data_IF_973195229188
#
_entry.id   IF_973195229188
#
_cell.length_a   1.000
_cell.length_b   1.000
_cell.length_c   1.000
_cell.angle_alpha   90.00
_cell.angle_beta   90.00
_cell.angle_gamma   90.00
#
_symmetry.space_group_name_H-M   'P 1'
#
loop_
_entity.id
_entity.type
_entity.pdbx_description
1 polymer ?
#
# COMPACT_ATOMS: atom_id res chain seq x y z
N UNK A 1 4.52 -30.09 -18.38
CA UNK A 1 3.63 -29.87 -17.21
C UNK A 1 4.12 -28.48 -17.17
N UNK A 2 3.16 -27.49 -17.60
CA UNK A 2 2.41 -26.08 -16.86
C UNK A 2 1.64 -25.45 -17.59
N UNK A 3 0.14 -26.02 -17.38
CA UNK A 3 -0.95 -25.57 -17.93
C UNK A 3 -1.39 -24.55 -16.23
N UNK A 4 -0.55 -23.03 -16.93
CA UNK A 4 -1.36 -22.00 -16.19
C UNK A 4 -2.65 -21.80 -17.46
N UNK A 5 -3.77 -21.78 -17.22
CA UNK A 5 -4.84 -22.14 -17.55
C UNK A 5 -5.11 -19.87 -17.86
N UNK A 6 -5.13 -19.45 -18.84
CA UNK A 6 -5.96 -18.08 -18.69
C UNK A 6 -7.34 -18.04 -17.88
N UNK A 7 -7.15 -18.08 -16.88
CA UNK A 7 -8.27 -17.43 -16.27
C UNK A 7 -8.53 -16.22 -16.16
N UNK A 8 -9.48 -15.81 -17.36
CA UNK A 8 -10.09 -14.31 -17.62
C UNK A 8 -11.01 -14.54 -16.17
N UNK A 9 -11.19 -13.97 -15.18
CA UNK A 9 -11.33 -13.44 -14.11
C UNK A 9 -12.49 -12.27 -14.66
N UNK A 10 -13.61 -13.31 -15.81
CA UNK A 10 -15.04 -12.39 -15.86
C UNK A 10 -15.79 -12.62 -14.21
N UNK A 11 -15.84 -10.95 -13.81
CA UNK A 11 -16.08 -10.61 -12.59
C UNK A 11 -15.47 -11.39 -11.16
N UNK A 12 -14.39 -10.23 -10.65
CA UNK A 12 -13.55 -10.36 -9.42
C UNK A 12 -14.53 -11.12 -8.15
N UNK A 13 -13.65 -11.84 -7.39
CA UNK A 13 -14.43 -12.20 -6.22
C UNK A 13 -14.82 -10.95 -5.40
N UNK A 14 -16.16 -10.73 -4.84
CA UNK A 14 -15.96 -9.61 -3.74
C UNK A 14 -15.17 -9.80 -2.80
N UNK A 15 -13.84 -9.65 -2.54
CA UNK A 15 -12.93 -10.25 -1.39
C UNK A 15 -13.98 -9.59 0.04
N UNK A 16 -13.90 -10.40 0.72
CA UNK A 16 -14.61 -10.37 1.96
C UNK A 16 -13.96 -9.30 2.16
N UNK A 17 -14.74 -7.76 3.52
CA UNK A 17 -14.32 -6.93 4.57
C UNK A 17 -13.93 -8.21 6.04
N UNK A 18 -12.40 -7.90 6.53
CA UNK A 18 -11.75 -8.33 7.21
C UNK A 18 -12.56 -8.26 8.34
N UNK A 19 -12.90 -9.79 9.42
CA UNK A 19 -14.20 -10.25 10.28
C UNK A 19 -13.50 -9.18 11.32
N UNK A 20 -14.12 -8.91 12.17
CA UNK A 20 -14.13 -8.33 13.66
C UNK A 20 -12.82 -8.92 13.97
N UNK A 21 -12.47 -10.06 14.31
CA UNK A 21 -11.31 -10.75 14.70
C UNK A 21 -9.73 -10.52 14.06
N UNK A 22 -10.20 -10.31 12.95
CA UNK A 22 -8.91 -9.93 11.78
C UNK A 22 -8.98 -8.34 12.00
N UNK A 23 -9.60 -7.51 12.39
CA UNK A 23 -9.23 -6.03 12.33
C UNK A 23 -8.95 -5.85 13.76
N UNK A 24 -9.05 -6.57 14.92
CA UNK A 24 -8.77 -6.64 15.99
C UNK A 24 -7.53 -6.90 16.15
N UNK A 25 -6.94 -8.12 15.67
CA UNK A 25 -5.59 -8.52 15.47
C UNK A 25 -4.62 -7.80 14.30
N UNK A 26 -4.85 -6.99 13.60
CA UNK A 26 -4.70 -5.80 12.94
C UNK A 26 -3.93 -4.88 13.91
N UNK A 27 -4.96 -4.20 14.56
CA UNK A 27 -5.20 -3.19 15.23
C UNK A 27 -4.06 -3.49 16.41
N UNK A 28 -4.01 -4.70 17.19
CA UNK A 28 -3.13 -5.04 18.57
C UNK A 28 -1.30 -4.95 17.39
N UNK A 29 -1.24 -5.49 16.20
CA UNK A 29 0.16 -5.28 15.48
C UNK A 29 0.17 -3.37 15.59
N UNK A 30 -0.30 -2.69 15.12
CA UNK A 30 -0.10 -1.05 14.94
C UNK A 30 -0.48 -0.97 15.82
N UNK A 31 -1.22 -0.96 16.87
CA UNK A 31 -0.59 -0.52 18.47
C UNK A 31 0.86 -0.58 19.35
N UNK A 32 1.71 -1.81 18.17
CA UNK A 32 3.06 -2.06 18.86
C UNK A 32 3.92 -0.57 18.68
N UNK A 33 4.63 -0.43 19.32
CA UNK A 33 5.82 0.53 19.43
C UNK A 33 6.41 0.90 17.94
N UNK A 34 6.05 1.73 16.94
CA UNK A 34 6.42 2.25 15.51
C UNK A 34 7.65 3.01 15.59
N UNK A 35 8.69 2.83 15.22
CA UNK A 35 10.03 3.46 15.44
C UNK A 35 10.70 3.74 13.84
N UNK A 36 11.08 4.95 13.81
CA UNK A 36 12.36 4.99 12.30
C UNK A 36 13.37 3.97 12.57
N UNK A 37 13.54 3.13 11.36
CA UNK A 37 15.19 2.34 11.49
C UNK A 37 15.96 3.23 11.17
N UNK A 38 16.05 3.25 9.53
CA UNK A 38 17.02 3.66 8.56
C UNK A 38 16.78 4.27 7.26
N UNK A 39 17.23 5.16 6.92
CA UNK A 39 17.22 5.97 5.33
C UNK A 39 18.00 4.79 4.66
N UNK A 40 18.41 4.51 3.38
CA UNK A 40 18.68 3.96 2.60
C UNK A 40 18.98 4.45 1.03
N UNK A 41 20.31 4.50 1.07
CA UNK A 41 20.84 4.83 -0.79
C UNK A 41 20.71 3.65 -2.00
N UNK A 42 21.19 2.53 -1.27
CA UNK A 42 21.27 1.53 -2.02
C UNK A 42 20.85 0.48 -1.19
N UNK A 43 20.22 -1.04 -2.01
CA UNK A 43 19.82 -1.73 -1.38
C UNK A 43 20.67 -3.20 -0.36
N UNK A 44 21.91 -2.71 -0.56
CA UNK A 44 23.20 -3.40 0.67
C UNK A 44 22.68 -3.05 1.82
N UNK A 45 22.47 -1.43 2.07
CA UNK A 45 22.23 -0.74 3.41
C UNK A 45 20.96 -1.40 3.77
N UNK A 46 20.12 -1.64 3.43
CA UNK A 46 18.51 -2.47 3.93
C UNK A 46 18.81 -3.01 5.63
N UNK A 47 18.05 -2.91 6.37
CA UNK A 47 18.03 -3.49 7.97
C UNK A 47 18.39 -4.83 7.52
N UNK A 48 19.34 -5.61 8.39
CA UNK A 48 20.24 -6.63 8.38
C UNK A 48 18.46 -7.90 9.46
N UNK A 49 17.68 -7.87 8.93
CA UNK A 49 16.46 -8.85 9.70
C UNK A 49 16.29 -9.88 8.97
N UNK A 50 15.20 -11.04 9.86
CA UNK A 50 14.48 -11.74 9.21
C UNK A 50 12.78 -11.41 9.34
N UNK A 51 12.51 -10.60 9.56
CA UNK A 51 11.31 -9.01 9.44
C UNK A 51 10.26 -8.99 8.34
N UNK A 52 9.50 -9.49 7.44
CA UNK A 52 9.03 -9.52 6.25
C UNK A 52 8.56 -7.96 6.32
N UNK A 53 9.04 -7.75 5.75
CA UNK A 53 8.39 -5.81 4.63
C UNK A 53 7.29 -5.96 3.63
N UNK A 54 6.73 -4.67 4.17
CA UNK A 54 5.61 -4.27 2.73
C UNK A 54 5.98 -2.82 2.33
N UNK A 55 6.48 -2.68 1.19
CA UNK A 55 6.82 -1.05 0.48
C UNK A 55 5.71 -0.84 0.06
N UNK A 56 5.56 0.88 0.28
CA UNK A 56 4.71 1.97 0.10
C UNK A 56 5.40 2.65 -1.14
N UNK A 57 4.78 2.76 -2.61
CA UNK A 57 5.27 3.41 -3.63
C UNK A 57 3.86 4.27 -4.35
N UNK A 58 3.99 5.45 -4.79
CA UNK A 58 3.72 5.83 -5.30
C UNK A 58 3.65 7.70 -5.72
N UNK A 59 2.77 8.09 -6.69
CA UNK A 59 3.40 9.52 -7.19
C UNK A 59 3.84 10.00 -5.93
N UNK A 60 4.70 11.74 -6.73
CA UNK A 60 4.66 12.55 -5.41
C UNK A 60 3.40 12.97 -5.36
N UNK A 61 3.25 13.46 -3.94
CA UNK A 61 1.62 14.25 -3.69
C UNK A 61 0.66 13.40 -3.37
N UNK A 62 0.59 12.06 -3.98
CA UNK A 62 -0.37 10.62 -3.60
C UNK A 62 -0.77 10.66 -2.02
N UNK A 63 0.30 10.99 -0.85
CA UNK A 63 -0.62 11.03 0.45
C UNK A 63 0.09 9.83 0.70
N UNK A 64 1.21 9.28 0.23
CA UNK A 64 1.94 7.62 1.27
C UNK A 64 2.09 8.42 2.62
N UNK A 65 2.94 9.56 2.52
CA UNK A 65 3.55 9.28 3.93
C UNK A 65 2.32 9.97 5.24
N UNK A 66 1.00 10.71 4.59
CA UNK A 66 -0.12 10.70 5.05
C UNK A 66 -0.73 9.61 5.78
N UNK A 67 -0.81 8.58 4.90
CA UNK A 67 -1.31 7.29 4.98
C UNK A 67 -0.59 6.35 5.94
N UNK A 68 0.79 6.53 5.71
CA UNK A 68 1.80 5.75 6.72
C UNK A 68 1.68 5.99 8.11
N UNK A 69 2.04 7.67 8.47
CA UNK A 69 1.36 7.96 9.94
C UNK A 69 -0.08 7.55 10.59
N UNK A 70 -0.77 7.85 9.44
CA UNK A 70 -2.44 7.25 9.82
C UNK A 70 -2.30 5.40 10.30
N UNK A 71 -1.73 4.93 9.61
CA UNK A 71 -1.56 3.25 9.43
C UNK A 71 -1.09 3.43 11.19
N UNK A 72 0.04 4.15 11.39
CA UNK A 72 0.86 4.03 12.48
C UNK A 72 0.35 4.42 13.92
N UNK A 73 -0.53 5.02 14.23
CA UNK A 73 -1.18 6.28 14.43
C UNK A 73 -0.68 7.41 15.49
N UNK A 74 1.04 7.46 14.42
CA UNK A 74 1.77 8.65 14.81
C UNK A 74 1.70 9.55 14.32
N UNK A 75 1.89 10.91 14.75
CA UNK A 75 1.74 12.07 14.21
C UNK A 75 3.41 12.66 13.96
N UNK A 76 3.85 12.90 12.46
CA UNK A 76 5.17 13.60 12.48
C UNK A 76 6.31 12.18 12.59
N UNK A 77 5.79 11.28 12.41
CA UNK A 77 6.93 9.96 12.67
C UNK A 77 7.56 9.47 10.47
N UNK A 78 6.78 9.95 10.01
CA UNK A 78 7.22 9.88 8.79
C UNK A 78 6.90 11.35 8.20
N UNK A 79 7.97 11.98 7.72
CA UNK A 79 8.36 13.74 7.39
C UNK A 79 6.96 13.60 6.12
N UNK A 80 6.15 14.72 6.23
CA UNK A 80 5.09 14.65 5.33
C UNK A 80 5.89 16.19 4.30
N UNK A 81 6.29 15.90 3.46
CA UNK A 81 6.92 17.30 2.80
C UNK A 81 5.73 17.48 1.39
N UNK A 82 4.62 18.66 1.38
CA UNK A 82 4.49 19.23 -0.08
C UNK A 82 5.44 19.60 -1.04
N UNK A 83 6.76 19.74 -1.25
CA UNK A 83 7.61 19.67 -1.72
C UNK A 83 7.67 18.74 -2.31
N UNK A 84 7.47 18.26 -3.70
CA UNK A 84 7.91 17.34 -4.94
C UNK A 84 9.56 16.98 -4.70
N UNK A 85 10.02 15.58 -4.36
CA UNK A 85 11.27 15.52 -4.81
C UNK A 85 11.88 15.34 -3.38
N UNK A 86 11.83 15.54 -2.03
CA UNK A 86 12.15 15.35 -0.68
C UNK A 86 12.38 13.96 -0.20
N UNK A 87 12.13 12.69 -0.65
CA UNK A 87 12.07 11.39 -0.38
C UNK A 87 13.32 11.03 -1.57
N UNK A 88 14.33 10.51 -1.33
CA UNK A 88 15.09 10.28 -2.54
C UNK A 88 15.96 8.48 -2.11
N UNK A 89 15.87 8.61 -0.85
CA UNK A 89 16.23 7.42 -0.15
C UNK A 89 14.60 6.43 0.22
N UNK A 90 14.71 5.55 0.41
CA UNK A 90 13.88 4.56 1.14
C UNK A 90 14.43 4.71 2.08
N UNK A 91 12.83 4.65 3.44
CA UNK A 91 12.92 4.70 4.26
C UNK A 91 12.25 3.47 5.19
N UNK A 92 13.00 3.07 6.66
CA UNK A 92 12.50 1.90 7.08
C UNK A 92 11.96 2.14 8.38
N UNK A 93 10.36 1.66 8.79
CA UNK A 93 9.48 1.83 9.98
C UNK A 93 9.63 0.70 10.59
N UNK A 94 10.17 0.05 11.91
CA UNK A 94 9.57 -0.91 12.27
C UNK A 94 8.41 -0.89 13.23
N UNK A 95 7.70 -1.78 13.03
CA UNK A 95 6.24 -2.14 14.36
C UNK A 95 6.77 -3.11 15.08
N UNK A 96 7.26 -3.08 16.14
CA UNK A 96 7.28 -4.11 17.54
C UNK A 96 8.10 -5.10 17.33
N UNK A 97 8.82 -4.83 16.41
CA UNK A 97 10.12 -5.86 15.96
C UNK A 97 9.33 -6.96 15.31
N UNK A 98 8.45 -6.89 14.76
CA UNK A 98 7.94 -7.63 13.77
C UNK A 98 7.76 -7.95 12.52
N UNK A 99 7.72 -6.40 11.92
CA UNK A 99 7.63 -6.67 10.57
C UNK A 99 8.47 -4.87 10.53
N UNK A 100 8.95 -4.52 8.86
CA UNK A 100 9.04 -3.26 8.60
C UNK A 100 8.14 -2.39 7.43
N UNK A 101 7.56 -0.99 7.66
CA UNK A 101 6.82 -0.29 6.66
C UNK A 101 7.81 0.15 5.77
N UNK A 102 7.60 0.23 4.61
CA UNK A 102 8.97 0.83 3.72
C UNK A 102 8.92 1.78 2.87
N UNK A 103 8.98 2.76 3.14
CA UNK A 103 8.50 4.02 2.73
C UNK A 103 9.55 4.59 0.99
N UNK A 104 9.01 4.10 0.24
CA UNK A 104 9.79 4.06 -1.63
C UNK A 104 9.57 5.59 -1.56
N UNK A 105 10.62 6.37 -2.34
CA UNK A 105 10.52 7.70 -3.32
C UNK A 105 9.40 7.60 -4.11
N UNK A 106 8.97 8.66 -3.91
CA UNK A 106 7.58 8.93 -5.45
C UNK A 106 8.33 8.85 -6.44
N UNK A 107 7.04 8.31 -7.53
CA UNK A 107 8.11 8.16 -9.18
C UNK A 107 7.05 9.24 -10.16
N UNK A 108 7.51 9.61 -11.03
CA UNK A 108 6.70 10.27 -12.17
C UNK A 108 6.73 12.01 -12.00
N UNK A 109 7.95 12.86 -10.97
CA UNK A 109 7.92 13.86 -11.10
C UNK A 109 9.16 14.56 -12.05
N UNK A 110 9.97 13.51 -12.45
CA UNK A 110 10.83 13.78 -13.65
C UNK A 110 11.46 12.07 -14.06
N UNK A 111 11.26 11.59 -15.34
CA UNK A 111 11.08 10.05 -15.83
C UNK A 111 11.36 9.03 -14.39
N UNK A 112 11.05 7.49 -15.29
CA UNK A 112 11.88 6.27 -15.01
C UNK A 112 13.15 6.30 -13.71
N UNK A 113 14.06 7.02 -14.83
CA UNK A 113 15.39 6.99 -14.62
C UNK A 113 15.77 7.65 -13.14
N UNK A 114 14.83 8.34 -12.09
CA UNK A 114 15.07 8.74 -11.03
C UNK A 114 14.29 7.51 -10.14
N UNK A 115 13.51 6.32 -10.33
CA UNK A 115 13.57 4.91 -9.47
C UNK A 115 15.26 4.11 -9.95
N UNK A 116 16.53 4.78 -9.86
CA UNK A 116 17.36 4.42 -10.15
C UNK A 116 17.75 2.67 -9.70
N UNK A 117 19.11 2.35 -10.40
CA UNK A 117 19.06 1.10 -10.24
C UNK A 117 18.85 -0.15 -8.87
N UNK A 118 19.23 1.26 -7.37
CA UNK A 118 19.20 0.79 -6.31
C UNK A 118 17.30 0.74 -5.59
N UNK A 119 16.58 1.26 -6.16
CA UNK A 119 15.44 0.96 -6.12
C UNK A 119 14.59 -0.11 -6.51
N UNK A 120 15.34 -0.19 -7.81
CA UNK A 120 14.65 -1.42 -8.46
C UNK A 120 15.74 -2.79 -8.08
N UNK A 121 16.74 -2.61 -7.79
CA UNK A 121 17.53 -3.81 -7.14
C UNK A 121 16.70 -4.36 -5.68
N UNK A 122 16.48 -3.51 -4.68
CA UNK A 122 15.93 -3.72 -3.71
C UNK A 122 14.22 -4.48 -4.02
N UNK A 123 13.43 -4.02 -5.05
CA UNK A 123 12.02 -4.13 -4.87
C UNK A 123 12.50 -5.93 -5.99
N UNK A 124 13.57 -5.99 -6.57
CA UNK A 124 13.31 -7.90 -6.89
C UNK A 124 14.01 -8.46 -6.36
N UNK A 125 14.88 -7.86 -5.56
CA UNK A 125 16.09 -8.61 -5.07
C UNK A 125 15.55 -8.91 -3.07
N UNK A 126 14.77 -8.04 -2.47
CA UNK A 126 14.96 -8.62 -1.48
C UNK A 126 13.44 -9.38 -0.69
N UNK A 127 14.13 -10.73 -0.54
CA UNK A 127 13.84 -11.38 0.18
C UNK A 127 12.30 -11.39 1.12
N UNK A 128 12.75 -10.51 2.02
CA UNK A 128 11.91 -9.97 3.15
C UNK A 128 10.33 -9.36 2.54
N UNK A 129 10.56 -8.53 1.25
CA UNK A 129 9.75 -7.54 0.87
C UNK A 129 8.42 -8.80 0.40
N UNK A 130 7.64 -8.75 1.23
CA UNK A 130 6.61 -9.66 0.78
C UNK A 130 4.92 -9.13 -0.03
N UNK A 131 5.06 -8.16 0.25
CA UNK A 131 4.32 -6.73 -0.85
C UNK A 131 4.09 -5.53 -1.10
N UNK A 132 3.85 -4.76 -2.37
CA UNK A 132 4.54 -3.28 -2.52
C UNK A 132 2.64 -2.75 -2.94
N UNK A 133 2.72 -1.65 -1.83
CA UNK A 133 1.25 -1.23 -2.02
C UNK A 133 1.71 -0.18 -2.51
N UNK A 134 0.85 -0.07 -3.84
CA UNK A 134 0.88 1.00 -4.94
C UNK A 134 -0.15 1.97 -4.75
N UNK A 135 0.08 3.14 -4.58
CA UNK A 135 -0.86 4.22 -4.03
C UNK A 135 -1.11 4.99 -5.04
N UNK A 136 -2.56 5.21 -5.67
CA UNK A 136 -2.97 6.02 -6.86
C UNK A 136 -4.19 6.98 -5.71
N UNK A 137 -4.23 8.03 -6.72
CA UNK A 137 -4.84 9.46 -6.31
C UNK A 137 -5.80 9.34 -6.91
N UNK A 138 -7.39 9.31 -6.01
CA UNK A 138 -8.69 8.93 -6.46
C UNK A 138 -9.00 10.28 -7.67
N UNK A 139 -8.06 11.49 -6.88
CA UNK A 139 -8.91 12.37 -7.60
C UNK A 139 -8.16 13.00 -9.36
N UNK A 140 -7.68 12.24 -9.08
CA UNK A 140 -6.39 11.96 -10.70
C UNK A 140 -6.54 10.90 -11.41
N UNK A 141 -6.70 9.98 -11.04
CA UNK A 141 -7.12 8.43 -11.49
C UNK A 141 -5.60 8.21 -11.84
N UNK A 142 -5.51 7.33 -13.23
CA UNK A 142 -4.16 6.06 -13.15
C UNK A 142 -3.67 7.30 -14.43
N UNK A 143 -2.65 7.01 -14.92
CA UNK A 143 -1.66 7.73 -15.10
C UNK A 143 -0.36 6.71 -15.90
N UNK A 144 0.25 7.10 -17.21
CA UNK A 144 0.91 6.35 -18.02
C UNK A 144 2.44 5.90 -17.17
N UNK A 145 2.99 6.42 -15.80
CA UNK A 145 3.63 6.44 -15.25
C UNK A 145 3.06 5.14 -13.94
N UNK A 146 1.55 5.07 -13.95
CA UNK A 146 1.28 3.42 -12.81
C UNK A 146 1.52 2.76 -13.58
N UNK A 147 0.80 2.44 -15.32
CA UNK A 147 0.75 1.46 -15.60
C UNK A 147 1.88 1.12 -16.39
N UNK A 148 3.41 1.52 -16.56
CA UNK A 148 4.48 1.26 -16.82
C UNK A 148 4.90 1.19 -15.32
N UNK A 149 4.45 1.28 -14.08
CA UNK A 149 4.92 0.60 -12.60
C UNK A 149 4.39 -0.84 -12.80
N UNK A 150 3.07 -1.06 -13.11
CA UNK A 150 1.94 -2.09 -13.23
C UNK A 150 3.17 -3.30 -13.85
N UNK A 151 3.46 -2.65 -15.32
CA UNK A 151 4.25 -3.50 -16.11
C UNK A 151 5.29 -4.40 -15.74
N UNK A 152 6.34 -3.28 -14.78
CA UNK A 152 7.41 -3.54 -13.97
C UNK A 152 7.40 -4.40 -13.28
N UNK A 153 6.21 -4.47 -12.47
CA UNK A 153 5.63 -5.53 -11.21
C UNK A 153 4.97 -6.78 -11.71
N UNK A 154 4.83 -6.91 -13.17
CA UNK A 154 4.43 -8.05 -13.44
C UNK A 154 5.44 -8.53 -13.89
N UNK A 155 6.35 -8.08 -14.87
CA UNK A 155 7.84 -8.41 -15.81
C UNK A 155 8.54 -9.15 -14.13
N UNK A 156 8.68 -8.56 -13.35
CA UNK A 156 9.54 -8.79 -12.29
C UNK A 156 9.04 -9.72 -11.03
N UNK A 157 7.73 -10.24 -11.03
CA UNK A 157 6.98 -11.00 -10.64
C UNK A 157 6.82 -10.48 -8.64
N UNK A 158 6.29 -9.19 -8.69
CA UNK A 158 6.66 -8.61 -7.66
C UNK A 158 4.83 -8.15 -7.41
N UNK A 159 4.51 -8.66 -6.09
CA UNK A 159 3.77 -8.71 -5.70
C UNK A 159 3.00 -7.36 -5.23
N UNK A 160 2.09 -6.85 -5.60
CA UNK A 160 1.78 -5.43 -5.43
C UNK A 160 -0.03 -5.50 -4.94
N UNK A 161 -0.44 -4.09 -4.24
CA UNK A 161 -1.99 -4.46 -4.02
C UNK A 161 -2.13 -2.75 -4.44
N UNK A 162 -3.15 -2.37 -4.54
CA UNK A 162 -3.51 -0.77 -5.23
C UNK A 162 -4.52 -0.26 -3.87
N UNK A 163 -3.89 0.82 -3.23
CA UNK A 163 -4.85 1.92 -2.49
C UNK A 163 -5.04 3.11 -3.63
N UNK A 164 -6.25 3.40 -3.34
CA UNK A 164 -7.08 4.58 -4.00
C UNK A 164 -6.76 5.24 -2.48
N UNK A 165 -6.69 6.90 -2.70
CA UNK A 165 -6.25 7.53 -1.78
C UNK A 165 -7.20 9.13 -2.24
N UNK A 166 -7.09 9.79 -1.16
CA UNK A 166 -8.05 10.79 -1.17
C UNK A 166 -9.26 10.92 -1.38
N UNK A 167 -9.85 9.80 -0.98
CA UNK A 167 -11.21 9.26 -1.33
C UNK A 167 -12.67 10.72 -0.96
N UNK A 168 -12.24 10.82 0.55
CA UNK A 168 -12.92 11.92 0.88
C UNK A 168 -13.14 13.26 -0.32
N UNK A 169 -11.92 13.29 -1.32
CA UNK A 169 -11.83 14.83 -1.72
C UNK A 169 -12.99 14.27 -3.54
N UNK A 170 -13.31 13.23 -3.30
CA UNK A 170 -13.81 13.23 -4.84
C UNK A 170 -15.29 12.43 -4.62
N UNK A 171 -16.72 12.70 -5.52
CA UNK A 171 -17.21 12.31 -5.51
C UNK A 171 -17.98 10.68 -5.66
N UNK A 172 -18.94 10.14 -5.32
CA UNK A 172 -18.95 8.57 -5.49
C UNK A 172 -18.94 8.00 -6.96
N UNK A 173 -19.97 8.78 -7.49
CA UNK A 173 -19.89 8.91 -9.12
C UNK A 173 -18.68 8.66 -9.80
N UNK A 174 -17.86 9.80 -9.55
CA UNK A 174 -16.29 9.70 -10.33
C UNK A 174 -15.60 8.63 -9.59
N UNK A 175 -15.65 8.45 -8.31
CA UNK A 175 -15.23 7.29 -7.54
C UNK A 175 -14.85 5.84 -8.22
N UNK A 176 -16.53 5.32 -8.48
CA UNK A 176 -16.71 4.35 -9.02
C UNK A 176 -16.04 4.24 -10.42
N UNK A 177 -16.09 5.32 -11.32
CA UNK A 177 -15.77 5.81 -12.52
C UNK A 177 -14.67 5.48 -12.57
N UNK A 178 -13.26 5.96 -11.61
CA UNK A 178 -12.03 5.72 -11.91
C UNK A 178 -11.91 4.53 -11.13
N UNK A 179 -12.84 3.94 -10.51
CA UNK A 179 -12.26 2.25 -9.86
C UNK A 179 -12.73 1.24 -11.13
N UNK A 180 -13.58 1.43 -11.76
CA UNK A 180 -14.11 0.77 -12.77
C UNK A 180 -12.75 0.69 -14.34
N UNK A 181 -11.93 2.28 -14.32
CA UNK A 181 -11.22 2.25 -15.49
C UNK A 181 -9.91 1.42 -14.67
N UNK A 182 -9.48 1.91 -13.46
CA UNK A 182 -8.39 0.85 -12.92
C UNK A 182 -8.62 -0.54 -12.98
N UNK A 183 -9.73 -1.29 -13.01
CA UNK A 183 -10.04 -2.95 -12.56
C UNK A 183 -9.93 -3.23 -14.41
N UNK A 184 -10.42 -2.12 -15.13
CA UNK A 184 -10.71 -2.77 -16.44
C UNK A 184 -8.74 -2.73 -17.25
N UNK A 185 -8.10 -1.55 -16.51
CA UNK A 185 -6.61 -1.55 -17.14
C UNK A 185 -5.87 -1.95 -16.64
N UNK A 186 -5.56 -2.39 -15.04
CA UNK A 186 -4.79 -3.26 -14.20
C UNK A 186 -4.98 -4.50 -14.38
N UNK A 187 -6.48 -4.82 -13.63
CA UNK A 187 -6.47 -6.10 -13.11
C UNK A 187 -7.24 -7.12 -14.55
N UNK A 188 -7.54 -6.67 -15.09
CA UNK A 188 -7.59 -7.63 -16.23
C UNK A 188 -6.25 -8.63 -17.31
N UNK A 189 -5.29 -7.85 -16.92
CA UNK A 189 -4.14 -8.07 -16.91
C UNK A 189 -3.05 -8.37 -16.49
N UNK A 190 -2.82 -7.91 -15.07
CA UNK A 190 -1.65 -7.89 -14.17
C UNK A 190 -1.92 -9.64 -13.46
N UNK A 191 -0.83 -10.04 -13.33
CA UNK A 191 -0.58 -11.38 -12.98
C UNK A 191 -0.02 -11.24 -11.31
N UNK A 192 0.78 -9.91 -11.11
CA UNK A 192 1.15 -10.41 -10.25
C UNK A 192 0.26 -9.28 -8.66
N UNK A 193 -0.93 -8.62 -9.30
CA UNK A 193 -1.57 -7.44 -8.60
C UNK A 193 -2.74 -8.59 -7.85
N UNK A 194 -2.74 -8.01 -6.54
CA UNK A 194 -4.11 -9.19 -5.74
C UNK A 194 -5.31 -8.00 -6.08
N UNK A 195 -5.97 -8.60 -6.18
CA UNK A 195 -7.53 -8.36 -7.01
C UNK A 195 -8.26 -7.21 -5.81
N UNK A 196 -8.02 -7.00 -4.63
CA UNK A 196 -8.69 -6.09 -3.80
C UNK A 196 -8.24 -5.02 -3.84
N UNK A 197 -8.86 -4.02 -4.30
CA UNK A 197 -8.83 -2.46 -4.40
C UNK A 197 -9.22 -1.83 -2.95
N UNK A 198 -8.17 -1.58 -2.32
CA UNK A 198 -8.10 -0.84 -0.84
C UNK A 198 -8.53 0.59 -1.46
N UNK A 199 -9.06 1.89 0.05
CA UNK A 199 -9.53 3.22 -0.51
C UNK A 199 -8.78 3.96 0.92
N UNK A 200 -8.61 4.67 0.93
CA UNK A 200 -8.04 5.81 2.05
C UNK A 200 -8.70 7.06 1.57
N UNK A 201 -9.55 7.78 2.75
CA UNK A 201 -9.75 9.29 2.80
C UNK A 201 -9.52 9.85 4.08
N UNK A 202 -9.66 11.34 4.03
CA UNK A 202 -9.44 11.79 5.19
C UNK A 202 -10.43 12.09 6.00
N UNK A 203 -10.91 11.50 7.52
CA UNK A 203 -11.96 12.11 8.06
C UNK A 203 -12.73 13.29 7.94
N UNK A 204 -14.18 13.89 7.27
CA UNK A 204 -14.49 14.69 6.88
C UNK A 204 -15.02 15.19 8.56
N UNK A 205 -14.47 16.15 9.21
CA UNK A 205 -14.77 16.74 10.49
C UNK A 205 -16.13 17.58 10.10
N UNK A 206 -17.23 16.98 9.88
CA UNK A 206 -18.63 17.16 10.06
C UNK A 206 -19.19 17.98 11.37
N UNK A 207 -19.48 19.03 11.23
CA UNK A 207 -20.15 19.70 12.38
C UNK A 207 -21.11 19.11 13.07
N UNK A 208 -21.51 17.77 12.68
CA UNK A 208 -22.98 17.51 13.46
C UNK A 208 -22.98 16.41 13.45
N UNK A 209 -23.04 15.67 14.41
CA UNK A 209 -23.37 14.34 14.88
C UNK A 209 -22.31 13.16 15.48
N UNK A 210 -22.06 14.11 16.98
CA UNK A 210 -21.74 13.27 18.07
C UNK A 210 -23.02 12.24 18.32
N UNK A 211 -23.18 10.90 17.90
CA UNK A 211 -23.99 9.80 18.87
C UNK A 211 -22.98 8.56 18.10
N UNK A 212 -22.28 7.93 19.16
CA UNK A 212 -22.61 6.54 19.05
C UNK A 212 -22.37 5.63 18.28
N UNK A 213 -20.77 5.39 17.75
CA UNK A 213 -20.11 4.22 17.33
C UNK A 213 -18.84 4.80 16.91
N UNK A 214 -17.84 3.93 16.94
CA UNK A 214 -16.66 4.66 16.63
C UNK A 214 -16.40 4.88 15.19
N UNK A 215 -16.10 6.27 14.89
CA UNK A 215 -16.00 6.56 13.39
C UNK A 215 -14.90 5.57 12.60
N UNK A 216 -15.13 4.31 11.85
CA UNK A 216 -14.31 3.94 11.18
C UNK A 216 -13.60 4.63 10.08
N UNK A 217 -12.35 4.60 10.31
CA UNK A 217 -11.02 5.60 9.44
C UNK A 217 -11.56 5.16 8.14
N UNK A 218 -12.47 5.21 7.12
CA UNK A 218 -12.94 4.55 6.35
C UNK A 218 -12.01 3.76 5.57
N UNK A 219 -11.79 2.75 5.63
CA UNK A 219 -10.25 1.73 4.84
C UNK A 219 -9.62 1.76 5.57
N UNK A 220 -8.89 1.79 6.60
CA UNK A 220 -7.92 1.75 7.69
C UNK A 220 -7.70 0.55 8.02
N UNK A 221 -8.74 0.10 8.56
CA UNK A 221 -8.82 -0.89 9.00
C UNK A 221 -8.59 -2.44 7.93
N UNK A 222 -9.20 -2.04 7.08
CA UNK A 222 -8.56 -3.31 5.56
C UNK A 222 -7.27 -3.30 5.00
N UNK A 223 -6.86 -2.22 5.03
CA UNK A 223 -5.70 -1.56 4.77
C UNK A 223 -4.31 -2.25 5.76
N UNK A 224 -4.66 -1.82 7.09
CA UNK A 224 -4.00 -2.81 8.37
C UNK A 224 -3.94 -4.09 8.30
N UNK A 225 -5.41 -4.70 7.62
CA UNK A 225 -5.49 -6.29 7.99
C UNK A 225 -4.83 -6.54 6.60
N UNK A 226 -4.67 -6.27 5.34
CA UNK A 226 -3.89 -6.51 4.42
C UNK A 226 -2.56 -6.81 4.70
N UNK A 227 -1.78 -5.41 4.81
CA UNK A 227 -0.81 -5.18 5.14
C UNK A 227 -0.38 -6.62 6.50
N UNK A 228 -1.19 -7.06 7.41
CA UNK A 228 -0.68 -8.22 8.45
C UNK A 228 -1.01 -9.28 7.75
N UNK A 229 -1.93 -9.59 6.82
CA UNK A 229 -1.75 -10.77 5.76
C UNK A 229 -0.51 -10.78 4.75
N UNK A 230 -0.53 -9.98 4.58
CA UNK A 230 0.85 -9.72 3.26
C UNK A 230 2.00 -10.09 3.96
N UNK A 231 2.16 -9.50 5.35
CA UNK A 231 3.03 -10.12 5.72
C UNK A 231 3.43 -11.07 6.90
N UNK A 232 2.75 -12.21 6.50
CA UNK A 232 2.36 -13.82 6.50
C UNK A 232 2.27 -13.34 8.51
N UNK A 233 2.04 -12.43 9.14
CA UNK A 233 1.91 -12.34 10.59
C UNK A 233 0.32 -12.78 10.79
N UNK A 234 -0.97 -13.04 10.06
CA UNK A 234 -1.74 -13.65 11.12
C UNK A 234 -1.49 -14.87 10.88
N UNK A 235 -2.25 -15.32 12.39
CA UNK A 235 -2.21 -17.03 12.77
C UNK A 235 -2.80 -17.93 11.45
N UNK A 236 -2.83 -18.77 11.17
CA UNK A 236 -3.48 -19.94 10.67
C UNK A 236 -4.80 -19.81 11.48
N UNK A 237 -6.25 -19.89 10.74
CA UNK A 237 -7.19 -20.46 11.49
C UNK A 237 -6.79 -21.54 12.64
N UNK A 238 -7.08 -21.18 13.97
CA UNK A 238 -7.19 -22.43 14.71
C UNK A 238 -7.53 -23.39 14.76
N UNK A 239 -7.68 -24.36 13.94
CA UNK A 239 -8.31 -25.42 13.15
C UNK A 239 -7.98 -26.02 12.01
N UNK A 240 -6.52 -26.22 11.62
CA UNK A 240 -6.11 -27.10 10.75
C UNK A 240 -4.96 -28.15 11.72
#
# INVERSE_FOLDING_TARGET
>A
MLYLAKRCYSAFPRIERPTLEQIQFANRIFQQPATFVKSIAQPDQAPNTTYPEVAFVGRSNVGKSTLINKLLNRKGLVKTSSKPGHTRLVNFFSIGDKMHLVDMPGYGYRSREEWGDSIMGYLTSREQLKRTFVLIDSTVGLKAADLQLFEFFDKFAISYQVILTKRDRISEKKFQENKEALEASVFQNAVCCYPQLLASGQQRKSRRAASQAAAIDEGIQDIRWAIVNAAGLCKPPSGV
#
